data_IF_205254450441
#
_entry.id   IF_205254450441
#
_cell.length_a   1.000
_cell.length_b   1.000
_cell.length_c   1.000
_cell.angle_alpha   90.00
_cell.angle_beta   90.00
_cell.angle_gamma   90.00
#
_symmetry.space_group_name_H-M   'P 1'
#
loop_
_entity.id
_entity.type
_entity.pdbx_description
1 polymer ?
#
# COMPACT_ATOMS: atom_id res chain seq x y z
N UNK A 1 9.59 -8.78 -14.34
CA UNK A 1 8.86 -7.85 -14.07
C UNK A 1 9.35 -6.98 -14.84
N UNK A 2 8.19 -5.88 -15.21
CA UNK A 2 8.30 -4.75 -16.16
C UNK A 2 9.44 -3.87 -15.79
N UNK A 3 9.56 -3.15 -16.52
CA UNK A 3 10.97 -2.36 -16.37
C UNK A 3 10.67 -0.67 -16.32
N UNK A 4 9.99 -0.24 -17.01
CA UNK A 4 8.80 0.90 -16.51
C UNK A 4 7.03 -0.09 -15.75
N UNK A 5 7.23 1.10 -14.77
CA UNK A 5 5.91 1.18 -14.34
C UNK A 5 5.21 2.56 -14.00
N UNK A 6 4.13 2.60 -13.97
CA UNK A 6 3.45 3.78 -13.69
C UNK A 6 2.89 4.03 -12.24
N UNK A 7 3.26 4.55 -11.40
CA UNK A 7 2.90 4.12 -9.93
C UNK A 7 2.16 6.14 -9.60
N UNK A 8 1.03 5.68 -8.88
CA UNK A 8 0.39 6.75 -8.26
C UNK A 8 0.80 6.83 -7.18
N UNK A 9 1.51 8.24 -7.21
CA UNK A 9 1.79 8.86 -5.51
C UNK A 9 1.99 9.89 -4.94
N UNK A 10 1.82 10.46 -3.68
CA UNK A 10 1.58 11.83 -3.25
C UNK A 10 2.33 12.26 -3.59
N UNK A 11 1.71 13.87 -4.30
CA UNK A 11 2.81 14.65 -5.00
C UNK A 11 3.24 15.94 -3.88
N UNK A 12 2.60 15.77 -2.46
CA UNK A 12 2.70 16.32 -1.05
C UNK A 12 2.14 17.81 -0.98
N UNK A 13 1.36 18.03 -1.93
CA UNK A 13 0.10 18.76 -2.01
C UNK A 13 -0.66 18.54 -1.12
N UNK A 14 -0.97 19.71 -0.77
CA UNK A 14 -2.24 19.27 0.14
C UNK A 14 -3.34 20.54 0.37
N UNK A 15 -4.36 21.18 -0.54
CA UNK A 15 -5.05 21.73 -0.13
C UNK A 15 -6.51 21.60 1.03
N UNK A 16 -6.41 22.53 2.10
CA UNK A 16 -7.81 21.95 3.38
C UNK A 16 -8.95 23.30 2.82
N UNK A 17 -10.10 22.25 2.49
CA UNK A 17 -11.50 22.56 2.33
C UNK A 17 -12.18 22.78 4.21
N UNK A 18 -12.73 23.41 4.47
CA UNK A 18 -13.35 24.10 5.81
C UNK A 18 -15.17 23.93 5.17
N UNK A 19 -16.24 23.18 6.43
CA UNK A 19 -17.45 23.34 6.26
C UNK A 19 -18.16 23.16 7.38
N UNK A 20 -19.60 23.78 7.04
CA UNK A 20 -20.48 23.56 8.31
C UNK A 20 -21.13 22.43 8.01
N UNK A 21 -21.39 21.59 8.78
CA UNK A 21 -22.38 20.80 8.58
C UNK A 21 -23.60 21.13 9.65
N UNK A 22 -24.79 20.95 8.98
CA UNK A 22 -26.30 21.19 9.65
C UNK A 22 -26.97 20.36 9.48
N UNK A 23 -27.25 18.76 10.13
CA UNK A 23 -28.10 17.72 10.03
C UNK A 23 -27.77 17.03 8.84
N UNK A 24 -28.43 17.13 7.82
CA UNK A 24 -28.33 16.64 6.56
C UNK A 24 -27.65 17.71 5.23
N UNK A 25 -27.23 18.71 6.10
CA UNK A 25 -26.89 20.00 4.92
C UNK A 25 -25.22 20.07 5.26
N UNK A 26 -24.65 20.47 3.97
CA UNK A 26 -23.06 20.63 4.09
C UNK A 26 -23.04 21.97 3.52
N UNK A 27 -22.46 22.52 4.39
CA UNK A 27 -21.91 24.43 3.59
C UNK A 27 -20.63 24.27 3.73
N UNK A 28 -19.78 24.35 2.46
CA UNK A 28 -18.51 23.74 2.49
C UNK A 28 -18.28 25.91 2.61
N UNK A 29 -16.94 26.19 3.49
CA UNK A 29 -16.67 27.89 3.70
C UNK A 29 -15.52 28.13 2.99
N UNK A 30 -14.53 26.53 2.78
CA UNK A 30 -13.39 27.28 2.13
C UNK A 30 -13.53 25.87 1.18
N UNK A 31 -12.52 26.03 -0.36
CA UNK A 31 -12.41 25.03 -1.35
C UNK A 31 -13.24 23.48 -1.31
N UNK A 32 -14.67 24.39 -1.97
CA UNK A 32 -16.02 23.42 -1.90
C UNK A 32 -15.35 22.19 -3.17
N UNK A 33 -14.66 22.57 -3.50
CA UNK A 33 -14.36 21.47 -4.91
C UNK A 33 -12.96 21.49 -4.67
N UNK A 34 -11.91 20.04 -4.98
CA UNK A 34 -10.64 20.10 -5.35
C UNK A 34 -9.96 20.57 -5.99
N UNK A 35 -8.79 21.30 -6.17
CA UNK A 35 -7.84 22.04 -7.13
C UNK A 35 -6.85 21.20 -7.82
N UNK A 36 -6.90 19.68 -7.47
CA UNK A 36 -6.11 18.86 -8.28
C UNK A 36 -6.74 18.18 -9.23
N UNK A 37 -6.28 17.78 -10.52
CA UNK A 37 -7.03 16.31 -11.38
C UNK A 37 -7.47 15.33 -10.73
N UNK A 38 -6.16 14.49 -9.91
CA UNK A 38 -6.11 13.70 -9.41
C UNK A 38 -5.82 14.05 -7.52
N UNK A 39 -6.67 13.55 -7.23
CA UNK A 39 -6.70 13.78 -5.26
C UNK A 39 -7.06 12.33 -4.33
N UNK A 40 -7.04 12.52 -3.23
CA UNK A 40 -7.39 11.39 -2.21
C UNK A 40 -8.18 12.71 -1.47
N UNK A 41 -9.33 12.75 -0.91
CA UNK A 41 -10.08 13.15 -0.03
C UNK A 41 -10.55 12.35 1.32
N UNK A 42 -10.03 13.07 1.88
CA UNK A 42 -10.04 12.92 3.61
C UNK A 42 -11.10 13.85 4.47
N UNK A 43 -12.08 13.53 4.70
CA UNK A 43 -12.89 14.34 5.46
C UNK A 43 -12.78 13.67 6.93
N UNK A 44 -12.64 15.10 8.09
CA UNK A 44 -12.83 15.17 9.42
C UNK A 44 -13.58 15.30 9.74
N UNK A 45 -14.94 14.79 10.92
CA UNK A 45 -15.89 15.90 11.67
C UNK A 45 -15.53 16.10 12.66
N UNK A 46 -15.53 17.26 13.04
CA UNK A 46 -15.43 17.79 14.60
C UNK A 46 -16.95 17.85 15.32
N UNK A 47 -17.21 17.17 16.41
CA UNK A 47 -18.19 17.95 17.20
C UNK A 47 -18.17 18.24 18.76
N UNK A 48 -18.72 19.22 19.21
CA UNK A 48 -18.84 19.54 20.33
C UNK A 48 -19.85 19.23 21.20
N UNK A 49 -19.56 18.94 22.51
CA UNK A 49 -20.62 18.39 23.13
C UNK A 49 -19.97 19.41 24.82
N UNK A 50 -21.09 20.24 25.10
CA UNK A 50 -20.89 20.80 26.19
C UNK A 50 -21.94 20.59 27.65
N UNK A 51 -21.02 19.62 28.55
CA UNK A 51 -21.74 19.05 29.38
C UNK A 51 -22.16 18.12 29.78
N UNK A 52 -23.25 17.66 30.53
CA UNK A 52 -24.02 16.47 30.43
C UNK A 52 -25.00 15.89 29.72
N UNK A 53 -25.55 16.81 28.49
CA UNK A 53 -26.23 16.49 27.93
C UNK A 53 -26.63 17.44 26.55
N UNK A 54 -25.90 19.11 26.46
CA UNK A 54 -25.91 19.47 25.71
C UNK A 54 -25.17 19.50 24.44
N UNK A 55 -25.44 18.99 23.12
CA UNK A 55 -25.02 18.61 21.92
C UNK A 55 -25.09 19.95 20.89
N UNK A 56 -24.15 20.24 20.24
CA UNK A 56 -24.39 21.31 19.69
C UNK A 56 -24.65 20.74 18.07
N UNK A 57 -25.55 21.38 17.65
CA UNK A 57 -26.72 21.09 16.28
C UNK A 57 -25.85 20.93 15.28
N UNK A 58 -25.03 21.48 14.81
CA UNK A 58 -23.57 21.97 14.46
C UNK A 58 -22.23 20.81 14.07
N UNK A 59 -21.71 20.26 13.28
CA UNK A 59 -20.66 19.54 12.98
C UNK A 59 -18.79 20.22 11.94
N UNK A 60 -18.23 20.33 12.48
CA UNK A 60 -17.01 21.23 11.67
C UNK A 60 -16.69 20.47 11.22
N UNK A 61 -16.84 20.26 10.13
CA UNK A 61 -15.60 19.70 8.55
C UNK A 61 -14.54 20.62 8.12
N UNK A 62 -13.91 19.30 8.14
CA UNK A 62 -12.56 19.45 7.66
C UNK A 62 -12.40 18.51 6.48
N UNK A 63 -11.77 19.03 5.27
CA UNK A 63 -11.70 18.73 4.20
C UNK A 63 -9.79 18.78 3.47
N UNK A 64 -9.06 17.38 3.89
CA UNK A 64 -8.05 17.21 3.10
C UNK A 64 -8.09 17.00 2.05
N UNK A 65 -7.50 17.23 0.63
CA UNK A 65 -7.07 17.25 -0.40
C UNK A 65 -6.06 16.82 -0.79
N UNK A 66 -5.60 15.55 -0.84
CA UNK A 66 -4.16 15.34 -1.12
C UNK A 66 -3.59 15.01 -2.66
N UNK A 67 -3.04 16.01 -3.34
CA UNK A 67 -2.56 16.01 -5.10
C UNK A 67 -2.02 14.31 -5.19
N UNK A 68 -2.32 13.76 -5.93
CA UNK A 68 -1.67 12.16 -6.57
C UNK A 68 -1.25 13.24 -7.64
N UNK A 69 -0.01 12.55 -8.03
CA UNK A 69 0.84 12.55 -9.42
C UNK A 69 1.34 10.99 -9.68
N UNK A 70 1.17 11.27 -10.97
CA UNK A 70 1.61 9.67 -11.67
C UNK A 70 2.96 9.65 -12.26
N UNK A 71 3.76 9.03 -11.16
CA UNK A 71 5.11 9.04 -11.50
C UNK A 71 5.68 7.39 -12.48
N UNK A 72 6.18 8.21 -13.76
CA UNK A 72 6.87 6.96 -14.49
C UNK A 72 8.26 6.45 -13.73
N UNK A 73 8.06 5.22 -13.19
CA UNK A 73 9.33 4.76 -12.49
C UNK A 73 10.05 3.80 -13.66
N UNK A 74 11.22 4.31 -13.84
CA UNK A 74 12.40 3.81 -15.01
C UNK A 74 12.78 3.22 -14.18
N UNK A 75 13.12 1.56 -14.09
CA UNK A 75 14.13 0.43 -13.35
C UNK A 75 15.22 0.33 -13.79
N UNK A 76 16.38 -0.19 -13.43
CA UNK A 76 17.40 -1.02 -14.12
C UNK A 76 17.05 -2.08 -14.17
N UNK A 77 17.86 -3.03 -15.11
CA UNK A 77 17.70 -4.35 -15.21
C UNK A 77 18.10 -5.06 -13.85
N UNK A 78 18.81 -4.48 -13.16
CA UNK A 78 19.83 -5.20 -12.15
C UNK A 78 18.47 -5.27 -10.58
N UNK A 79 18.13 -3.69 -10.72
CA UNK A 79 16.73 -3.78 -9.83
C UNK A 79 15.63 -4.50 -9.89
N UNK A 80 15.31 -4.30 -11.29
CA UNK A 80 14.23 -5.25 -11.36
C UNK A 80 14.43 -6.66 -11.10
N UNK A 81 15.57 -7.05 -11.56
CA UNK A 81 15.68 -8.49 -11.22
C UNK A 81 16.08 -9.00 -9.16
N UNK A 82 16.49 -8.29 -8.04
CA UNK A 82 16.60 -8.21 -7.24
C UNK A 82 15.34 -8.18 -6.72
N UNK A 83 14.53 -7.01 -7.30
CA UNK A 83 12.83 -7.17 -6.80
C UNK A 83 12.23 -8.32 -7.03
N UNK A 84 12.20 -8.79 -8.49
CA UNK A 84 11.73 -9.86 -8.74
C UNK A 84 11.82 -11.10 -8.17
N UNK A 85 13.85 -11.43 -7.41
CA UNK A 85 14.35 -12.42 -6.50
C UNK A 85 13.63 -12.80 -5.13
N UNK A 86 13.40 -11.42 -4.50
CA UNK A 86 13.11 -11.07 -3.58
C UNK A 86 11.47 -11.47 -3.12
N UNK A 87 10.83 -10.71 -3.94
CA UNK A 87 9.57 -11.55 -4.47
C UNK A 87 8.90 -13.26 -4.08
N UNK A 88 9.71 -13.60 -5.09
CA UNK A 88 9.93 -14.70 -5.43
C UNK A 88 10.40 -15.88 -4.30
N UNK A 89 11.51 -15.31 -3.25
CA UNK A 89 11.62 -16.08 -1.68
C UNK A 89 10.82 -15.52 -0.69
N UNK A 90 10.25 -14.73 -0.84
CA UNK A 90 9.27 -14.08 -0.24
C UNK A 90 7.86 -14.84 -0.01
N UNK A 91 7.70 -15.09 -1.38
CA UNK A 91 6.05 -16.29 -1.98
C UNK A 91 6.54 -17.83 -1.18
N UNK A 92 8.30 -17.73 -1.63
CA UNK A 92 8.79 -19.51 -0.95
C UNK A 92 8.61 -19.80 0.36
N UNK A 93 9.01 -18.62 1.16
CA UNK A 93 8.76 -18.64 2.40
C UNK A 93 7.75 -18.69 3.08
N UNK A 94 6.36 -18.13 2.53
CA UNK A 94 5.31 -18.18 3.08
C UNK A 94 4.94 -19.32 3.06
N UNK A 95 5.36 -20.85 2.37
CA UNK A 95 4.53 -21.92 1.59
C UNK A 95 5.46 -22.76 2.29
N UNK A 96 6.54 -22.41 3.15
CA UNK A 96 7.66 -23.43 3.87
C UNK A 96 7.00 -23.55 5.54
N UNK A 97 6.84 -24.95 5.86
CA UNK A 97 5.99 -25.28 7.36
C UNK A 97 7.42 -24.52 8.20
N UNK A 98 6.20 -24.20 9.06
CA UNK A 98 6.96 -23.41 10.45
C UNK A 98 8.04 -24.60 10.98
N UNK A 99 9.09 -24.54 10.81
CA UNK A 99 10.37 -25.01 11.73
C UNK A 99 11.00 -26.35 10.32
N UNK A 100 10.60 -25.76 9.25
CA UNK A 100 11.31 -26.35 8.07
C UNK A 100 12.67 -25.57 7.92
N UNK A 101 14.10 -26.44 8.05
CA UNK A 101 14.98 -25.60 7.65
C UNK A 101 15.35 -25.48 6.11
N UNK A 102 15.97 -24.68 5.68
CA UNK A 102 16.48 -24.71 4.25
C UNK A 102 17.56 -25.61 4.07
N UNK A 103 18.01 -25.95 3.49
CA UNK A 103 19.26 -26.84 3.04
C UNK A 103 19.83 -26.41 1.51
N UNK A 104 19.40 -25.92 0.32
CA UNK A 104 19.99 -25.49 -0.56
C UNK A 104 19.01 -24.60 -1.33
N UNK A 105 19.92 -23.42 -1.96
CA UNK A 105 18.79 -22.53 -2.30
C UNK A 105 19.61 -22.32 -4.07
N UNK A 106 18.53 -22.15 -5.43
CA UNK A 106 18.69 -22.44 -6.48
C UNK A 106 18.58 -20.98 -7.05
N UNK A 107 18.91 -19.81 -7.71
CA UNK A 107 18.40 -18.75 -8.26
C UNK A 107 18.71 -18.91 -10.18
N UNK A 108 17.40 -19.25 -10.47
CA UNK A 108 17.79 -18.80 -12.06
C UNK A 108 17.44 -17.53 -12.82
N UNK A 109 17.91 -17.02 -14.05
CA UNK A 109 17.56 -15.75 -14.32
C UNK A 109 17.15 -16.85 -16.05
N UNK A 110 15.66 -16.51 -16.37
CA UNK A 110 15.30 -17.12 -17.64
C UNK A 110 15.00 -15.57 -18.27
N UNK A 111 15.33 -15.74 -19.44
CA UNK A 111 14.79 -14.56 -20.61
C UNK A 111 13.23 -14.78 -20.80
N UNK A 112 12.81 -13.30 -20.38
CA UNK A 112 10.99 -12.93 -20.83
C UNK A 112 11.17 -12.52 -22.78
N UNK A 113 10.26 -12.08 -22.20
CA UNK A 113 9.97 -11.52 -24.13
C UNK A 113 10.68 -9.84 -23.83
N UNK A 114 11.04 -9.36 -24.69
CA UNK A 114 11.90 -8.27 -25.09
C UNK A 114 12.22 -7.15 -23.86
N UNK A 115 11.20 -6.98 -23.12
CA UNK A 115 11.65 -5.86 -21.97
C UNK A 115 11.28 -6.86 -20.38
N UNK A 116 11.08 -7.92 -20.55
CA UNK A 116 10.90 -8.87 -19.09
C UNK A 116 11.79 -10.22 -19.06
N UNK A 117 12.67 -9.61 -17.50
CA UNK A 117 13.53 -11.12 -16.99
C UNK A 117 12.48 -11.75 -16.26
N UNK A 118 12.80 -12.80 -16.59
CA UNK A 118 11.53 -14.02 -15.09
C UNK A 118 12.93 -14.51 -14.25
N UNK A 119 12.68 -14.15 -12.81
CA UNK A 119 13.32 -14.89 -11.62
C UNK A 119 12.78 -16.38 -11.67
N UNK A 120 13.72 -17.62 -11.97
CA UNK A 120 12.57 -18.73 -11.04
C UNK A 120 14.20 -19.54 -9.70
N UNK A 121 13.46 -19.15 -8.45
CA UNK A 121 13.74 -19.34 -7.06
C UNK A 121 13.14 -20.69 -7.06
N UNK A 122 14.40 -21.89 -6.80
CA UNK A 122 14.13 -23.32 -6.14
C UNK A 122 14.81 -23.38 -4.53
N UNK A 123 13.84 -23.89 -3.58
CA UNK A 123 14.37 -23.94 -2.64
C UNK A 123 14.29 -25.63 -2.11
N UNK A 124 15.22 -26.28 -1.30
CA UNK A 124 15.08 -27.13 -0.90
C UNK A 124 15.06 -27.27 0.19
N UNK A 125 13.60 -27.70 1.06
CA UNK A 125 13.78 -28.31 2.19
C UNK A 125 13.03 -28.78 3.46
N UNK A 126 13.80 -29.18 4.60
CA UNK A 126 14.20 -30.28 5.51
C UNK A 126 13.00 -30.03 6.47
N UNK A 127 12.05 -30.92 6.86
CA UNK A 127 10.90 -30.91 7.36
C UNK A 127 11.22 -32.68 8.59
N UNK A 128 11.18 -32.25 9.98
CA UNK A 128 11.16 -33.62 10.58
C UNK A 128 9.66 -33.73 10.55
N UNK A 129 8.82 -34.68 10.35
CA UNK A 129 7.68 -35.28 10.17
C UNK A 129 6.84 -36.45 11.27
N UNK A 130 7.75 -35.98 12.52
CA UNK A 130 8.26 -37.28 13.23
C UNK A 130 8.45 -36.64 15.51
N UNK A 131 7.18 -36.58 15.50
CA UNK A 131 7.09 -36.59 17.07
C UNK A 131 6.92 -38.13 17.67
N UNK A 132 7.67 -38.90 18.09
CA UNK A 132 7.02 -39.70 18.69
C UNK A 132 6.65 -39.15 20.38
N UNK A 133 5.87 -39.71 20.33
CA UNK A 133 5.41 -39.90 21.65
C UNK A 133 6.33 -40.43 22.90
N UNK A 134 7.13 -39.90 23.75
CA UNK A 134 7.62 -40.68 24.64
C UNK A 134 7.13 -41.98 25.49
N UNK A 135 7.15 -43.21 25.79
CA UNK A 135 6.70 -44.06 26.57
C UNK A 135 6.83 -43.74 28.19
#
# INVERSE_FOLDING_TARGET
MPLSEEKIQESGNVAKGWGIKISDRVIMITTPESPYEQVTKEVKTHTYSVGRNWHFPVEILSVDYKALETVHLTRTKEEARQIAEKQARDEISSKISPGAGIIEEHVRILAGSADTERVRVETETYEDLAVYPNP
#
